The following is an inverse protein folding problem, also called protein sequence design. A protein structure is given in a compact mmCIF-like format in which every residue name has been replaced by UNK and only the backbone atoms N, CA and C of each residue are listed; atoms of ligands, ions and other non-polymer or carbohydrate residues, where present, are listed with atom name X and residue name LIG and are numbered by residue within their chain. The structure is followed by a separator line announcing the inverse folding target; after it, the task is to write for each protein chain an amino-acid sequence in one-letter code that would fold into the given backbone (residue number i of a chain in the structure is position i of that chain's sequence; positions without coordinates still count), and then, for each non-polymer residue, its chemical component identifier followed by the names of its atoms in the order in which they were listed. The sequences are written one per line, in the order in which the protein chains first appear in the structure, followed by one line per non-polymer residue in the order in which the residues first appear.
data_IF_525770128042
#
_entry.id   IF_525770128042
#
_cell.length_a   1.000
_cell.length_b   1.000
_cell.length_c   1.000
_cell.angle_alpha   90.00
_cell.angle_beta   90.00
_cell.angle_gamma   90.00
#
_symmetry.space_group_name_H-M   'P 1'
#
loop_
_entity.id
_entity.type
_entity.pdbx_description
1 polymer ?
#
# COMPACT_ATOMS: atom_id res chain seq x y z
N UNK A 1 -14.43 3.54 -19.11
CA UNK A 1 -13.49 4.01 -20.28
C UNK A 1 -12.22 4.47 -19.56
N UNK A 2 -10.62 4.40 -19.92
CA UNK A 2 -9.80 4.93 -19.06
C UNK A 2 -9.66 5.71 -18.51
N UNK A 3 -10.19 7.00 -19.41
CA UNK A 3 -10.13 8.33 -18.49
C UNK A 3 -11.74 8.62 -17.80
N UNK A 4 -12.81 7.53 -17.41
CA UNK A 4 -13.27 7.33 -16.53
C UNK A 4 -12.73 6.90 -15.43
N UNK A 5 -11.93 6.11 -15.37
CA UNK A 5 -10.60 5.25 -14.48
C UNK A 5 -9.92 6.29 -13.91
N UNK A 6 -8.90 7.16 -14.51
CA UNK A 6 -8.39 8.41 -14.24
C UNK A 6 -8.96 9.11 -13.43
N UNK A 7 -10.07 9.47 -13.56
CA UNK A 7 -11.21 9.95 -12.93
C UNK A 7 -11.62 9.91 -11.73
N UNK A 8 -11.32 8.83 -11.15
CA UNK A 8 -11.65 8.04 -9.91
C UNK A 8 -10.45 7.37 -9.01
N UNK A 9 -8.92 7.02 -9.60
CA UNK A 9 -8.24 6.98 -8.88
C UNK A 9 -7.18 7.25 -10.11
N UNK A 10 -6.70 8.10 -9.78
CA UNK A 10 -4.89 8.77 -10.25
C UNK A 10 -4.36 7.84 -10.61
N UNK A 11 -3.60 7.81 -11.93
CA UNK A 11 -2.45 6.76 -12.15
C UNK A 11 -1.17 7.06 -12.18
N UNK A 12 -0.68 8.42 -11.75
CA UNK A 12 0.69 9.30 -11.80
C UNK A 12 1.16 8.85 -10.10
N UNK A 13 2.34 7.98 -10.81
CA UNK A 13 3.23 7.35 -9.74
C UNK A 13 3.82 7.84 -8.60
N UNK A 14 3.93 9.21 -9.35
CA UNK A 14 5.34 9.68 -8.66
C UNK A 14 6.82 9.76 -9.83
N UNK A 15 8.01 10.59 -9.22
CA UNK A 15 8.94 10.15 -10.46
C UNK A 15 8.68 10.94 -11.23
N UNK A 16 7.92 11.65 -11.81
CA UNK A 16 7.14 11.72 -13.51
C UNK A 16 7.01 10.90 -14.45
N UNK A 17 6.63 9.77 -13.15
CA UNK A 17 6.17 8.47 -14.11
C UNK A 17 4.36 8.15 -14.09
N UNK A 18 3.56 7.92 -14.61
CA UNK A 18 2.06 7.66 -14.74
C UNK A 18 1.95 6.13 -15.50
N UNK A 19 1.63 5.29 -14.98
CA UNK A 19 1.04 4.12 -15.41
C UNK A 19 -0.64 3.67 -15.79
N UNK A 20 -1.34 4.84 -16.73
CA UNK A 20 -2.82 4.31 -16.65
C UNK A 20 -2.83 2.93 -17.21
N UNK A 21 -3.90 2.52 -17.22
CA UNK A 21 -4.33 0.94 -17.30
C UNK A 21 -5.73 0.65 -16.70
N UNK A 22 -5.92 -0.69 -18.21
CA UNK A 22 -7.41 -0.89 -18.56
C UNK A 22 -7.26 -2.67 -18.57
N UNK A 23 -8.03 -3.53 -18.17
CA UNK A 23 -8.41 -4.66 -18.57
C UNK A 23 -9.61 -4.73 -19.22
N UNK A 24 -9.69 -5.20 -20.51
CA UNK A 24 -10.87 -4.91 -21.26
C UNK A 24 -11.14 -5.97 -22.60
N UNK A 25 -12.04 -6.32 -23.04
CA UNK A 25 -12.21 -7.28 -24.19
C UNK A 25 -12.02 -6.51 -25.54
N UNK A 26 -11.74 -5.31 -25.38
CA UNK A 26 -11.00 -4.39 -26.47
C UNK A 26 -9.77 -4.94 -27.22
N UNK A 27 -8.92 -5.43 -26.42
CA UNK A 27 -7.63 -6.35 -27.06
C UNK A 27 -7.89 -7.72 -26.87
N UNK A 28 -7.28 -8.10 -27.64
CA UNK A 28 -6.91 -9.86 -27.66
C UNK A 28 -5.92 -10.42 -27.26
N UNK A 29 -4.50 -9.45 -27.12
CA UNK A 29 -3.36 -9.73 -26.51
C UNK A 29 -3.30 -8.17 -25.62
N UNK A 30 -1.99 -8.73 -24.85
CA UNK A 30 -1.58 -7.17 -23.67
C UNK A 30 -0.99 -6.10 -24.96
N UNK A 31 -0.83 -4.68 -24.66
CA UNK A 31 -0.81 -3.81 -25.34
C UNK A 31 0.05 -2.80 -23.98
N UNK A 32 1.41 -2.44 -24.56
CA UNK A 32 1.88 -1.38 -23.72
C UNK A 32 2.29 -0.30 -24.76
N UNK A 33 1.55 0.94 -24.39
CA UNK A 33 1.76 1.80 -25.38
C UNK A 33 2.90 3.09 -24.35
N UNK A 34 3.94 3.64 -24.73
CA UNK A 34 4.78 4.38 -24.00
C UNK A 34 4.99 5.70 -24.49
N UNK A 35 4.70 6.99 -23.74
CA UNK A 35 5.23 8.10 -24.39
C UNK A 35 5.88 8.46 -23.52
N UNK A 36 6.91 10.13 -23.92
CA UNK A 36 8.07 10.32 -23.45
C UNK A 36 7.55 12.00 -23.91
N UNK A 37 7.50 12.99 -22.47
CA UNK A 37 7.60 14.48 -23.02
C UNK A 37 8.69 14.79 -22.28
N UNK A 38 9.83 15.68 -23.12
CA UNK A 38 10.83 16.11 -22.34
C UNK A 38 10.33 17.12 -21.85
N UNK A 39 9.10 18.05 -21.68
CA UNK A 39 8.71 19.53 -21.11
C UNK A 39 7.79 18.77 -19.43
N UNK A 40 7.62 17.36 -20.09
CA UNK A 40 6.55 17.36 -18.62
C UNK A 40 5.22 17.47 -19.24
N UNK A 41 4.02 17.01 -18.31
CA UNK A 41 2.27 17.48 -18.80
C UNK A 41 2.46 18.24 -17.73
N UNK A 42 0.94 18.82 -17.98
CA UNK A 42 0.64 20.19 -16.67
C UNK A 42 -0.12 19.50 -15.33
N UNK A 43 -0.27 18.03 -15.20
CA UNK A 43 -0.49 17.16 -14.08
C UNK A 43 0.59 16.67 -13.08
N UNK A 44 1.11 17.34 -12.08
CA UNK A 44 2.00 16.81 -11.19
C UNK A 44 1.79 15.41 -10.56
N UNK A 45 2.48 14.57 -10.71
CA UNK A 45 2.76 13.69 -9.63
C UNK A 45 2.57 14.06 -8.20
N UNK A 46 2.15 13.05 -7.45
CA UNK A 46 2.23 13.04 -5.80
C UNK A 46 2.98 13.99 -5.21
N UNK A 47 4.53 13.71 -5.65
CA UNK A 47 5.61 14.02 -5.35
C UNK A 47 5.84 15.53 -6.16
N UNK A 48 4.73 16.17 -6.90
CA UNK A 48 4.50 17.36 -7.24
C UNK A 48 5.97 18.05 -8.37
N UNK A 49 6.70 16.55 -9.61
CA UNK A 49 7.68 16.48 -10.01
C UNK A 49 6.36 16.44 -11.44
N UNK A 50 6.60 17.28 -12.56
CA UNK A 50 5.72 16.60 -13.95
C UNK A 50 5.42 15.46 -14.06
N UNK A 51 4.52 14.80 -14.95
CA UNK A 51 4.22 13.48 -15.50
C UNK A 51 5.48 13.53 -17.00
N UNK A 52 6.53 12.74 -16.78
CA UNK A 52 7.33 12.98 -18.49
C UNK A 52 6.85 11.84 -19.23
N UNK A 53 6.63 10.50 -18.10
CA UNK A 53 6.67 9.06 -18.53
C UNK A 53 5.14 8.57 -18.53
N UNK A 54 4.72 8.73 -19.92
CA UNK A 54 3.34 7.89 -19.76
C UNK A 54 3.52 6.19 -20.17
N UNK A 55 3.15 5.01 -19.47
CA UNK A 55 3.33 3.50 -20.23
C UNK A 55 1.90 3.33 -19.39
N UNK A 56 0.86 3.45 -20.69
CA UNK A 56 -0.42 3.15 -20.85
C UNK A 56 -0.53 0.95 -20.83
N UNK A 57 -1.19 0.73 -19.98
CA UNK A 57 -1.00 -0.60 -20.26
C UNK A 57 -2.29 -0.94 -21.19
N UNK A 58 -2.91 -1.97 -21.90
CA UNK A 58 -3.90 -2.22 -22.17
C UNK A 58 -4.39 -4.12 -22.26
N UNK A 59 -4.64 -4.17 -21.71
CA UNK A 59 -5.01 -6.30 -21.11
C UNK A 59 -6.33 -6.95 -21.58
N UNK A 60 -6.17 -8.18 -22.00
CA UNK A 60 -7.30 -8.66 -21.99
C UNK A 60 -8.27 -8.97 -20.16
N UNK A 61 -8.98 -9.18 -20.23
CA UNK A 61 -9.89 -8.64 -19.18
C UNK A 61 -9.67 -10.39 -18.27
N UNK A 62 -9.28 -11.29 -19.10
CA UNK A 62 -9.07 -13.01 -18.83
C UNK A 62 -7.28 -12.98 -18.29
N UNK A 63 -6.67 -11.80 -18.62
CA UNK A 63 -5.33 -11.93 -18.19
C UNK A 63 -4.85 -10.99 -16.69
N UNK A 64 -4.82 -11.99 -15.59
CA UNK A 64 -4.63 -10.91 -14.25
C UNK A 64 -3.28 -10.88 -14.15
N UNK A 65 -2.48 -12.22 -14.32
CA UNK A 65 -0.98 -12.25 -13.69
C UNK A 65 -0.27 -11.04 -14.60
N UNK A 66 -0.12 -11.75 -15.78
CA UNK A 66 0.83 -10.92 -17.13
C UNK A 66 0.70 -9.24 -16.37
N UNK A 67 -0.18 -8.83 -16.08
CA UNK A 67 -0.82 -7.61 -16.01
C UNK A 67 -0.31 -6.89 -14.32
N UNK A 68 -0.19 -7.32 -13.74
CA UNK A 68 0.22 -7.25 -11.93
C UNK A 68 1.15 -7.04 -12.25
N UNK A 69 2.26 -7.83 -12.51
CA UNK A 69 3.78 -8.50 -12.91
C UNK A 69 3.75 -7.22 -13.72
N UNK A 70 3.60 -6.74 -14.63
CA UNK A 70 4.23 -5.77 -15.93
C UNK A 70 3.71 -4.30 -15.07
N UNK A 71 3.07 -4.24 -14.30
CA UNK A 71 2.79 -3.05 -14.03
C UNK A 71 4.18 -3.25 -12.66
N UNK A 72 3.70 -4.25 -11.62
CA UNK A 72 4.73 -4.07 -10.37
C UNK A 72 6.21 -3.60 -11.53
N UNK A 73 6.31 -4.02 -12.50
CA UNK A 73 8.19 -3.98 -12.95
C UNK A 73 7.92 -2.25 -13.48
N UNK A 74 7.28 -1.85 -14.09
CA UNK A 74 7.32 -0.61 -14.31
C UNK A 74 7.58 0.25 -13.50
N UNK A 75 6.79 0.29 -12.41
CA UNK A 75 6.49 0.55 -10.84
C UNK A 75 8.08 0.13 -9.87
N UNK A 76 8.93 -0.33 -11.00
CA UNK A 76 10.36 -0.73 -9.96
C UNK A 76 11.51 0.17 -11.03
N UNK A 77 11.12 -0.22 -11.70
CA UNK A 77 11.88 0.09 -13.04
C UNK A 77 11.95 1.99 -12.70
N UNK A 78 10.59 2.68 -12.66
CA UNK A 78 10.58 4.04 -11.74
C UNK A 78 10.67 4.96 -10.82
N UNK A 79 11.43 3.27 -10.10
CA UNK A 79 12.15 3.79 -9.29
C UNK A 79 13.12 4.00 -8.69
N UNK A 80 13.93 2.94 -9.42
CA UNK A 80 15.79 3.27 -9.83
C UNK A 80 15.94 4.93 -9.95
N UNK A 81 17.22 5.06 -9.01
CA UNK A 81 17.69 6.36 -9.11
C UNK A 81 18.09 6.59 -10.47
N UNK A 82 18.12 7.56 -10.99
CA UNK A 82 18.54 8.70 -12.20
C UNK A 82 17.74 7.83 -13.32
N UNK A 83 16.24 7.31 -13.07
CA UNK A 83 16.06 6.74 -13.93
C UNK A 83 15.07 7.02 -15.09
N UNK A 84 14.29 8.58 -14.56
CA UNK A 84 13.47 9.53 -15.64
C UNK A 84 14.41 10.46 -16.07
N UNK A 85 15.84 10.72 -15.71
CA UNK A 85 17.23 11.31 -16.53
C UNK A 85 17.47 10.53 -17.41
N UNK A 86 17.53 9.00 -17.77
CA UNK A 86 17.69 8.25 -18.51
C UNK A 86 16.91 8.00 -19.28
N UNK A 87 15.50 8.13 -19.29
CA UNK A 87 14.81 8.03 -20.07
C UNK A 87 14.53 9.00 -21.05
N UNK A 88 15.25 10.24 -20.15
CA UNK A 88 14.80 12.08 -20.74
C UNK A 88 15.81 11.93 -22.05
N UNK A 89 17.16 11.38 -21.46
CA UNK A 89 17.87 11.17 -22.52
C UNK A 89 18.13 10.22 -23.70
N UNK A 90 16.90 9.36 -24.05
CA UNK A 90 16.96 8.74 -24.45
C UNK A 90 16.36 9.32 -25.75
N UNK A 91 17.06 8.84 -26.97
CA UNK A 91 17.19 9.38 -28.51
C UNK A 91 15.88 8.23 -29.52
N UNK A 92 16.22 6.91 -29.06
CA UNK A 92 15.40 6.20 -29.99
C UNK A 92 14.70 5.15 -29.19
N UNK A 93 13.28 4.48 -29.55
CA UNK A 93 12.80 3.68 -28.78
C UNK A 93 13.55 2.49 -28.13
N UNK A 94 14.48 1.92 -29.08
CA UNK A 94 15.51 0.80 -28.91
C UNK A 94 16.08 1.34 -27.73
N UNK A 95 16.46 2.59 -26.62
CA UNK A 95 17.36 3.34 -25.67
C UNK A 95 16.00 2.56 -24.58
N UNK A 96 14.79 2.91 -24.62
CA UNK A 96 14.26 2.71 -23.54
C UNK A 96 13.66 1.03 -23.18
N UNK A 97 14.04 0.44 -24.57
CA UNK A 97 13.86 -1.26 -24.31
C UNK A 97 15.07 -1.62 -23.71
N UNK A 98 16.12 -1.24 -23.81
CA UNK A 98 17.34 -1.56 -23.30
C UNK A 98 17.62 -0.97 -21.54
N UNK A 99 17.03 0.19 -21.33
CA UNK A 99 16.93 0.52 -19.86
C UNK A 99 15.85 -0.54 -19.10
N UNK A 100 14.82 -0.50 -19.82
CA UNK A 100 13.82 -1.45 -18.97
C UNK A 100 14.43 -3.32 -18.64
N UNK A 101 15.47 -3.51 -19.86
CA UNK A 101 15.88 -4.93 -20.00
C UNK A 101 17.31 -5.12 -18.79
N UNK A 102 17.64 -3.63 -18.70
CA UNK A 102 18.87 -3.68 -17.71
C UNK A 102 18.58 -3.27 -16.20
N UNK A 103 17.34 -2.95 -15.74
CA UNK A 103 16.73 -3.19 -15.03
C UNK A 103 15.96 -4.46 -14.03
N UNK A 104 16.62 -5.63 -15.17
CA UNK A 104 16.27 -6.91 -14.58
C UNK A 104 14.92 -7.22 -13.98
N UNK A 105 13.80 -6.49 -14.75
CA UNK A 105 12.82 -6.52 -14.16
C UNK A 105 11.85 -8.40 -15.05
N UNK A 106 11.98 -9.04 -13.91
CA UNK A 106 11.28 -10.26 -14.45
C UNK A 106 9.93 -10.24 -14.06
N UNK A 107 9.47 -11.61 -14.86
CA UNK A 107 7.97 -11.84 -14.79
C UNK A 107 7.74 -13.23 -14.72
N UNK A 108 7.64 -13.21 -13.18
CA UNK A 108 7.51 -14.59 -12.78
C UNK A 108 6.33 -15.62 -13.38
N UNK A 109 6.50 -16.74 -12.98
CA UNK A 109 5.63 -17.78 -13.12
C UNK A 109 4.46 -17.99 -12.38
N UNK A 110 4.48 -17.51 -11.31
CA UNK A 110 3.36 -17.16 -10.14
C UNK A 110 3.43 -16.15 -9.38
N UNK A 111 2.33 -15.66 -9.14
CA UNK A 111 1.95 -14.08 -8.72
C UNK A 111 2.77 -13.62 -7.51
N UNK A 112 2.95 -13.02 -7.03
CA UNK A 112 4.55 -12.92 -6.08
C UNK A 112 3.47 -11.50 -4.93
N UNK A 113 3.97 -11.64 -3.80
CA UNK A 113 3.62 -10.52 -3.06
C UNK A 113 4.31 -9.16 -3.33
N UNK A 114 5.29 -8.94 -4.08
CA UNK A 114 5.71 -7.66 -4.77
C UNK A 114 4.63 -7.28 -5.58
N UNK A 115 4.09 -7.73 -6.34
CA UNK A 115 3.51 -7.54 -7.45
C UNK A 115 2.31 -6.81 -7.10
N UNK A 116 1.43 -6.74 -5.89
CA UNK A 116 0.42 -5.99 -5.70
C UNK A 116 0.44 -5.89 -4.11
N UNK A 117 1.22 -5.91 -3.39
CA UNK A 117 1.88 -5.17 -1.79
C UNK A 117 1.39 -3.29 -2.47
N UNK A 118 1.04 -3.37 -1.29
CA UNK A 118 1.18 -1.67 -1.14
C UNK A 118 2.70 -1.15 -0.10
N UNK A 119 3.53 -0.17 -0.67
CA UNK A 119 4.37 0.25 -0.45
C UNK A 119 4.26 0.85 0.82
N UNK A 120 3.31 2.18 0.62
CA UNK A 120 3.31 3.13 0.80
C UNK A 120 2.90 2.59 2.78
N UNK A 121 3.14 2.26 4.11
CA UNK A 121 2.54 1.85 4.71
C UNK A 121 2.66 2.93 5.89
N UNK A 122 1.32 3.55 6.38
CA UNK A 122 1.32 4.43 7.30
C UNK A 122 2.12 3.47 8.99
N UNK A 123 2.79 4.38 9.45
CA UNK A 123 3.90 3.74 10.60
C UNK A 123 3.74 4.72 11.83
N UNK A 124 3.82 4.42 12.97
CA UNK A 124 4.31 4.96 14.37
C UNK A 124 5.52 3.99 15.03
N UNK A 125 6.01 4.72 16.24
CA UNK A 125 6.61 4.39 16.50
C UNK A 125 6.31 4.20 18.40
N UNK A 126 6.84 3.05 19.08
CA UNK A 126 6.39 3.06 20.25
C UNK A 126 6.57 3.77 21.23
N UNK A 127 6.99 5.05 21.15
CA UNK A 127 7.00 6.56 21.84
C UNK A 127 5.83 7.58 20.86
N UNK A 128 5.46 7.64 20.25
CA UNK A 128 4.29 8.17 19.74
C UNK A 128 2.70 7.68 20.92
N UNK A 129 2.03 9.25 20.49
CA UNK A 129 0.97 9.28 21.73
C UNK A 129 -0.23 8.60 21.06
N UNK A 130 -1.16 8.17 21.73
CA UNK A 130 -2.50 7.36 21.26
C UNK A 130 -3.12 9.04 20.51
N UNK A 131 -2.96 9.93 20.65
CA UNK A 131 -3.66 11.48 19.93
C UNK A 131 -3.04 11.20 18.61
N UNK A 132 -1.13 10.86 18.43
CA UNK A 132 -0.87 11.04 16.99
C UNK A 132 -1.28 9.53 16.22
N UNK A 133 -1.40 8.37 17.00
CA UNK A 133 -2.03 7.15 16.37
C UNK A 133 -3.62 8.02 15.69
N UNK A 134 -4.46 8.31 16.11
CA UNK A 134 -5.83 8.50 15.92
C UNK A 134 -5.60 9.55 15.02
N UNK A 135 -4.20 10.99 14.94
CA UNK A 135 -4.40 11.46 13.64
C UNK A 135 -4.36 10.70 12.53
N UNK A 136 -3.26 9.43 12.63
CA UNK A 136 -2.29 9.30 11.53
C UNK A 136 -3.74 8.28 10.74
N UNK A 137 -4.51 7.50 11.84
CA UNK A 137 -5.45 6.74 11.07
C UNK A 137 -6.53 7.56 10.75
N UNK A 138 -6.71 9.02 11.34
CA UNK A 138 -8.03 9.55 10.16
C UNK A 138 -7.70 10.32 9.17
N UNK A 139 -5.99 11.11 8.67
CA UNK A 139 -5.77 11.61 7.85
C UNK A 139 -5.65 10.35 6.88
N UNK A 140 -5.13 9.27 7.26
CA UNK A 140 -4.85 8.13 6.11
C UNK A 140 -6.63 7.42 6.06
N UNK A 141 -7.29 7.47 6.52
CA UNK A 141 -8.51 6.80 6.35
C UNK A 141 -8.49 5.20 7.22
N UNK A 142 -7.41 5.02 8.04
CA UNK A 142 -6.74 3.47 8.25
C UNK A 142 -7.54 3.07 10.13
N UNK A 143 -7.70 1.99 9.74
CA UNK A 143 -8.00 1.46 10.83
C UNK A 143 -7.01 0.39 12.40
N UNK A 144 -5.71 0.86 10.89
CA UNK A 144 -4.45 -0.15 11.61
C UNK A 144 -3.27 0.76 11.14
N UNK A 145 -2.18 0.97 11.87
CA UNK A 145 -0.92 1.34 11.48
C UNK A 145 -0.14 0.19 11.80
N UNK A 146 1.16 0.30 11.51
CA UNK A 146 2.14 -0.65 11.55
C UNK A 146 3.27 0.53 12.92
N UNK A 147 3.81 -0.47 13.93
CA UNK A 147 4.27 0.01 15.20
C UNK A 147 5.82 -0.53 14.08
N UNK A 148 6.73 0.49 14.34
CA UNK A 148 8.56 0.42 13.69
C UNK A 148 9.34 0.68 14.80
N UNK A 149 10.49 0.12 15.30
CA UNK A 149 11.40 0.64 15.09
C UNK A 149 12.49 1.99 14.74
N UNK A 150 13.63 2.69 15.24
CA UNK A 150 14.27 3.80 14.61
C UNK A 150 14.97 3.10 13.43
N UNK A 151 14.62 1.52 13.41
CA UNK A 151 15.93 1.06 11.73
C UNK A 151 14.61 0.46 10.97
N UNK A 152 13.10 0.85 11.04
CA UNK A 152 12.16 0.47 10.23
C UNK A 152 11.58 -1.08 10.65
N UNK A 153 12.31 -1.64 11.58
CA UNK A 153 12.04 -2.91 11.90
C UNK A 153 10.50 -2.87 12.55
N UNK A 154 9.71 -3.90 12.00
CA UNK A 154 8.38 -4.42 12.18
C UNK A 154 8.18 -4.31 13.58
N UNK A 155 7.62 -4.02 14.73
CA UNK A 155 7.59 -4.58 15.90
C UNK A 155 6.03 -4.73 16.19
N UNK A 156 5.05 -4.57 16.09
CA UNK A 156 3.89 -4.86 16.10
C UNK A 156 2.79 -4.39 15.35
N UNK A 157 1.72 -4.16 15.68
CA UNK A 157 0.24 -3.36 15.26
C UNK A 157 -0.58 -2.87 15.96
N UNK A 158 -1.07 -1.82 15.79
CA UNK A 158 -1.96 -1.23 16.49
C UNK A 158 -3.44 -0.62 15.53
N UNK A 159 -4.51 -0.57 16.49
CA UNK A 159 -5.82 -1.20 15.56
C UNK A 159 -6.91 0.08 16.51
N UNK A 160 -7.57 0.55 15.43
CA UNK A 160 -8.76 1.53 16.30
C UNK A 160 -9.30 0.58 17.62
N UNK A 161 -9.77 -0.48 17.31
CA UNK A 161 -10.05 -1.66 18.62
C UNK A 161 -9.13 -1.16 19.82
N UNK A 162 -8.11 -1.22 19.74
CA UNK A 162 -6.77 -0.63 20.56
C UNK A 162 -7.11 0.93 21.42
N UNK A 163 -7.44 1.60 20.76
CA UNK A 163 -7.89 2.78 20.46
C UNK A 163 -8.80 3.05 21.59
N UNK A 164 -10.44 2.21 21.22
CA UNK A 164 -11.13 1.66 22.21
C UNK A 164 -11.22 1.11 23.34
N UNK A 165 -10.54 0.31 23.09
CA UNK A 165 -10.31 -0.31 24.33
C UNK A 165 -9.31 0.40 25.69
N UNK A 166 -8.53 1.14 24.94
CA UNK A 166 -7.94 2.05 25.86
C UNK A 166 -8.86 2.99 26.76
N UNK A 167 -10.09 3.84 25.87
CA UNK A 167 -11.18 4.61 26.42
C UNK A 167 -12.00 3.47 27.12
N UNK A 168 -12.02 2.58 27.28
CA UNK A 168 -13.19 1.13 28.26
C UNK A 168 -12.12 0.35 28.43
N UNK A 169 -11.45 0.75 29.76
CA UNK A 169 -10.81 -0.49 30.57
C UNK A 169 -11.67 -1.14 31.10
N UNK A 170 -12.66 -0.27 31.55
CA UNK A 170 -13.54 -1.86 32.21
C UNK A 170 -14.51 -1.91 31.58
N UNK A 171 -15.27 -2.32 30.14
CA UNK A 171 -16.08 -2.53 29.60
C UNK A 171 -17.06 -3.17 30.11
N UNK A 172 -16.58 -4.38 30.67
CA UNK A 172 -17.63 -5.62 31.10
C UNK A 172 -18.28 -4.91 32.17
N UNK A 173 -17.52 -4.17 33.38
CA UNK A 173 -18.18 -3.34 34.08
C UNK A 173 -19.54 -2.50 33.82
N UNK A 174 -18.99 -2.03 32.61
CA UNK A 174 -20.17 -1.01 31.71
C UNK A 174 -21.09 -1.71 31.93
N UNK A 175 -20.94 -2.30 30.56
CA UNK A 175 -22.31 -3.47 29.94
C UNK A 175 -23.16 -4.08 31.30
N UNK A 176 -22.74 -4.42 32.60
CA UNK A 176 -23.54 -5.10 33.62
C UNK A 176 -24.20 -4.09 34.34
N UNK A 177 -23.43 -2.58 34.11
CA UNK A 177 -24.39 -1.30 34.79
C UNK A 177 -24.86 -0.56 33.46
N UNK A 178 -25.33 -0.92 32.92
CA UNK A 178 -26.16 -0.14 31.68
C UNK A 178 -27.48 0.44 32.02
N UNK A 179 -27.80 0.18 33.40
CA UNK A 179 -29.22 0.83 33.31
C UNK A 179 -28.88 1.93 34.83
N UNK A 180 -27.76 2.45 35.23
CA UNK A 180 -26.86 3.31 35.95
C UNK A 180 -26.51 4.30 34.85
N UNK A 181 -26.55 5.71 34.86
CA UNK A 181 -25.98 6.71 34.28
C UNK A 181 -24.82 6.91 34.52
N UNK A 182 -23.77 6.68 33.79
CA UNK A 182 -22.30 7.01 33.86
C UNK A 182 -21.72 8.43 34.92
N UNK A 183 -21.38 8.26 35.82
CA UNK A 183 -21.17 9.70 36.38
C UNK A 183 -19.67 10.11 35.68
N UNK A 184 -19.36 9.17 34.66
CA UNK A 184 -18.01 9.62 33.95
C UNK A 184 -18.30 9.10 32.63
N UNK A 185 -17.93 10.57 31.36
CA UNK A 185 -17.75 9.94 30.43
C UNK A 185 -16.40 9.51 29.79
N UNK A 186 -16.08 8.57 29.70
CA UNK A 186 -14.99 7.49 29.33
C UNK A 186 -13.97 8.50 28.51
N UNK A 187 -14.71 8.40 27.06
CA UNK A 187 -14.08 8.82 25.64
C UNK A 187 -13.44 10.77 26.54
N UNK A 188 -14.44 11.58 27.12
CA UNK A 188 -13.60 12.63 27.43
C UNK A 188 -12.48 12.32 29.10
N UNK A 189 -12.64 11.19 29.76
CA UNK A 189 -11.30 11.33 30.52
C UNK A 189 -10.06 11.02 29.72
N UNK A 190 -10.22 10.31 28.50
CA UNK A 190 -9.36 9.45 27.56
C UNK A 190 -8.99 11.01 26.29
N UNK A 191 -9.51 11.64 26.82
CA UNK A 191 -8.94 12.88 25.55
C UNK A 191 -8.27 14.06 26.52
N UNK A 192 -8.53 13.65 28.05
CA UNK A 192 -7.31 14.43 29.08
C UNK A 192 -6.24 13.96 28.39
N UNK A 193 -5.89 12.93 28.27
CA UNK A 193 -4.75 11.79 28.84
C UNK A 193 -4.24 11.22 27.63
N UNK A 194 -4.67 11.16 26.08
CA UNK A 194 -4.46 10.62 25.60
C UNK A 194 -3.17 11.28 24.82
N UNK A 195 -2.31 11.95 25.13
CA UNK A 195 -0.75 12.95 25.12
C UNK A 195 0.11 11.60 25.99
N UNK A 196 -0.28 11.36 27.39
CA UNK A 196 0.13 10.81 27.84
C UNK A 196 0.06 9.17 27.90
N UNK A 197 -0.51 8.69 27.21
CA UNK A 197 -1.07 7.08 26.65
C UNK A 197 0.12 6.89 25.74
N UNK A 198 0.94 5.79 25.85
CA UNK A 198 1.89 5.54 24.74
C UNK A 198 1.49 4.61 23.74
N UNK A 199 1.94 4.35 22.59
CA UNK A 199 1.71 3.23 21.29
C UNK A 199 1.99 1.86 22.34
N UNK A 200 3.47 2.09 22.82
CA UNK A 200 3.85 1.27 23.34
C UNK A 200 3.39 0.44 24.55
N UNK A 201 2.08 0.41 25.03
CA UNK A 201 1.36 0.44 26.08
C UNK A 201 0.23 -0.47 25.68
N UNK A 202 0.17 -0.25 24.13
CA UNK A 202 -1.33 -0.49 23.98
C UNK A 202 -1.68 -1.43 22.41
N UNK A 203 -0.21 -1.41 21.34
CA UNK A 203 0.03 -2.20 20.34
C UNK A 203 0.40 -3.45 20.99
N UNK A 204 -0.14 -4.38 20.02
CA UNK A 204 -0.28 -5.82 19.90
C UNK A 204 1.04 -6.15 18.85
N UNK A 205 1.69 -7.50 19.17
CA UNK A 205 2.79 -8.16 18.66
C UNK A 205 2.09 -9.71 17.73
N UNK A 206 1.06 -9.67 17.97
CA UNK A 206 0.01 -10.41 17.09
C UNK A 206 -0.40 -10.09 15.65
N UNK A 207 0.77 -10.74 15.32
CA UNK A 207 0.75 -10.04 13.72
C UNK A 207 0.84 -10.77 12.67
N UNK A 208 1.31 -11.22 11.49
CA UNK A 208 1.42 -12.11 10.34
C UNK A 208 2.18 -11.22 9.39
N UNK A 209 3.61 -12.21 9.07
CA UNK A 209 4.69 -11.96 8.23
C UNK A 209 4.78 -12.18 6.84
N UNK A 210 5.26 -11.64 5.89
CA UNK A 210 5.45 -12.68 4.51
C UNK A 210 6.79 -11.78 4.20
N UNK A 211 7.43 -12.24 3.03
CA UNK A 211 7.85 -11.63 2.11
C UNK A 211 7.89 -11.15 0.74
N UNK A 212 8.57 -10.04 0.08
CA UNK A 212 8.10 -9.63 -1.64
C UNK A 212 7.92 -11.31 -2.10
N UNK A 213 8.56 -12.06 -2.13
CA UNK A 213 8.58 -13.48 -3.24
C UNK A 213 7.80 -14.09 -2.63
N UNK A 214 6.95 -14.14 -1.43
CA UNK A 214 6.02 -14.82 -0.61
C UNK A 214 4.72 -15.03 -2.20
N UNK A 215 4.46 -16.18 -2.38
CA UNK A 215 3.26 -16.51 -3.57
C UNK A 215 2.13 -15.92 -2.60
N UNK A 216 1.29 -15.35 -3.40
CA UNK A 216 -0.12 -14.72 -2.94
C UNK A 216 -1.11 -15.96 -2.98
N UNK A 217 -0.94 -17.33 -3.74
CA UNK A 217 -2.02 -18.37 -3.29
C UNK A 217 -1.30 -18.84 -1.78
N UNK A 218 -0.50 -18.57 -1.51
CA UNK A 218 -0.03 -19.26 0.14
C UNK A 218 -0.62 -17.63 1.28
N UNK A 219 -0.45 -16.88 1.10
CA UNK A 219 -1.10 -15.94 1.76
C UNK A 219 -2.11 -15.50 1.36
N UNK A 220 -2.95 -15.97 0.25
CA UNK A 220 -4.39 -16.16 0.33
C UNK A 220 -5.09 -17.27 1.33
N UNK A 221 -4.56 -18.32 1.08
CA UNK A 221 -4.67 -19.32 2.29
C UNK A 221 -4.42 -19.23 3.58
N UNK A 222 -3.47 -18.53 3.68
CA UNK A 222 -3.32 -18.34 5.32
C UNK A 222 -4.30 -17.32 5.79
N UNK A 223 -4.84 -15.74 4.63
CA UNK A 223 -5.69 -15.34 5.47
C UNK A 223 -7.35 -15.51 5.71
N UNK A 224 -7.52 -16.91 5.18
CA UNK A 224 -8.76 -17.37 5.00
C UNK A 224 -8.35 -18.67 6.39
N UNK A 225 -7.46 -19.47 6.61
CA UNK A 225 -7.19 -20.41 7.71
C UNK A 225 -6.73 -19.33 9.12
N UNK A 226 -6.26 -18.39 9.25
CA UNK A 226 -6.08 -17.15 10.40
C UNK A 226 -7.15 -16.46 10.40
N UNK A 227 -8.10 -16.05 9.37
CA UNK A 227 -9.25 -14.81 9.48
C UNK A 227 -8.18 -13.58 9.46
N UNK A 228 -7.30 -13.51 8.43
CA UNK A 228 -6.60 -12.11 8.74
C UNK A 228 -6.98 -11.33 7.79
N UNK A 229 -7.17 -10.25 8.01
CA UNK A 229 -7.46 -9.50 6.89
C UNK A 229 -6.36 -8.69 6.56
N UNK A 230 -5.06 -8.44 6.71
CA UNK A 230 -3.58 -7.87 6.83
C UNK A 230 -3.09 -8.67 6.59
N UNK A 231 -1.52 -9.06 6.10
CA UNK A 231 -0.45 -9.22 6.42
C UNK A 231 0.55 -8.17 6.00
N UNK A 232 1.54 -7.51 7.15
CA UNK A 232 2.91 -6.82 6.88
C UNK A 232 3.77 -7.32 6.34
N UNK A 233 4.77 -7.13 5.07
CA UNK A 233 5.54 -7.52 4.44
C UNK A 233 6.74 -6.73 4.96
N UNK A 234 7.81 -8.06 4.92
CA UNK A 234 9.14 -7.48 5.66
C UNK A 234 10.16 -8.62 4.40
N UNK A 235 11.49 -6.98 4.71
CA UNK A 235 12.35 -8.13 3.88
C UNK A 235 13.16 -8.66 4.87
N UNK A 236 14.40 -9.51 4.21
CA UNK A 236 14.92 -10.64 4.95
C UNK A 236 16.01 -10.18 6.13
N UNK A 237 16.00 -8.15 6.52
CA UNK A 237 16.45 -7.61 7.65
C UNK A 237 15.31 -7.25 8.67
N UNK A 238 14.21 -7.99 8.18
CA UNK A 238 12.70 -7.67 9.50
C UNK A 238 11.89 -6.01 8.95
N UNK A 239 12.74 -4.95 8.41
CA UNK A 239 12.51 -3.91 7.64
C UNK A 239 11.15 -3.85 7.11
N UNK A 240 10.19 -2.97 7.29
CA UNK A 240 8.43 -2.81 6.59
C UNK A 240 8.88 -2.59 5.38
N UNK A 241 8.68 -3.06 4.72
CA UNK A 241 8.68 -3.15 3.38
C UNK A 241 7.12 -2.94 2.22
N UNK A 242 6.50 -2.99 3.12
CA UNK A 242 4.66 -3.30 2.47
C UNK A 242 3.73 -3.59 3.14
N UNK A 243 3.05 -4.02 2.85
CA UNK A 243 1.47 -4.47 3.40
C UNK A 243 0.20 -4.80 2.36
N UNK A 244 -0.32 -6.11 2.80
CA UNK A 244 -1.28 -6.64 1.55
C UNK A 244 -2.68 -6.75 2.30
N UNK A 245 -3.62 -6.08 2.17
CA UNK A 245 -4.91 -6.17 2.67
C UNK A 245 -5.83 -7.52 1.91
N UNK A 246 -6.36 -8.04 2.05
CA UNK A 246 -7.27 -8.92 1.89
C UNK A 246 -8.10 -7.99 0.76
N UNK A 247 -8.42 -7.08 0.69
CA UNK A 247 -9.34 -6.14 -0.36
C UNK A 247 -8.27 -6.27 -1.44
N UNK A 248 -7.06 -6.08 -1.09
CA UNK A 248 -6.20 -5.98 -2.14
C UNK A 248 -6.38 -7.25 -3.67
N UNK A 249 -6.16 -8.07 -2.85
CA UNK A 249 -6.71 -9.53 -3.52
C UNK A 249 -8.14 -9.35 -4.31
N UNK A 250 -9.13 -9.35 -3.69
CA UNK A 250 -10.24 -9.27 -4.39
C UNK A 250 -10.09 -8.41 -5.65
N UNK A 251 -9.72 -7.13 -5.06
CA UNK A 251 -9.59 -5.76 -6.26
C UNK A 251 -8.91 -5.46 -7.29
N UNK A 252 -7.25 -6.07 -7.14
CA UNK A 252 -6.47 -6.23 -8.36
C UNK A 252 -6.46 -7.68 -8.62
N UNK A 253 -7.22 -8.60 -8.71
CA UNK A 253 -7.06 -9.68 -9.05
C UNK A 253 -8.50 -10.18 -9.87
N UNK A 254 -9.49 -10.12 -9.01
CA UNK A 254 -10.50 -10.31 -9.75
C UNK A 254 -11.77 -9.58 -9.88
N UNK A 255 -11.41 -7.95 -9.81
CA UNK A 255 -11.80 -7.42 -10.15
C UNK A 255 -11.25 -6.06 -10.89
N UNK A 256 -10.18 -6.12 -11.59
CA UNK A 256 -9.21 -5.47 -12.31
C UNK A 256 -9.59 -5.03 -13.61
#
# INVERSE_FOLDING_TARGET
SIQEREEVENTSYGRGFAFPHARTDAVKEMFIVIGVSKYGLNEPTPDNIPVHVVCLLLTPSTIAKLYLQTLSGLAAFARMENTLDQVLAAQEPADFIKLVSAANVTVDKELMVKDIMRRDVATVTPDHSLKDVANEMFRHRLSALAVIDTNHHLLGVITDRDLVRAALPDYKALISNLNQSLDVEPFEELLKQEDKIKVSQLYSEDYETVTPDTRIVEVAAMMIFKDLRRVFVVDEERNLVGILLRKDIVSMIIRG
#
